data_IF_913558547019
#
_entry.id   IF_913558547019
#
_cell.length_a   1.000
_cell.length_b   1.000
_cell.length_c   1.000
_cell.angle_alpha   90.00
_cell.angle_beta   90.00
_cell.angle_gamma   90.00
#
_symmetry.space_group_name_H-M   'P 1'
#
loop_
_entity.id
_entity.type
_entity.pdbx_description
1 polymer ?
#
# COMPACT_ATOMS: atom_id res chain seq x y z
N UNK A 1 -23.78 24.76 10.42
CA UNK A 1 -22.48 24.55 9.78
C UNK A 1 -22.31 23.14 9.22
N UNK A 2 -22.75 22.78 8.27
CA UNK A 2 -22.84 20.83 7.76
C UNK A 2 -20.90 20.94 8.24
N UNK A 3 -20.49 20.12 9.26
CA UNK A 3 -19.50 19.40 9.76
C UNK A 3 -18.73 18.25 8.28
N UNK A 4 -17.27 18.24 8.84
CA UNK A 4 -16.58 17.71 7.86
C UNK A 4 -17.27 15.95 8.48
N UNK A 5 -17.64 15.06 7.47
CA UNK A 5 -17.65 13.63 8.10
C UNK A 5 -17.72 12.47 7.42
N UNK A 6 -17.11 11.28 8.14
CA UNK A 6 -16.42 10.18 7.86
C UNK A 6 -17.53 9.07 7.41
N UNK A 7 -17.39 8.84 6.33
CA UNK A 7 -18.51 7.62 5.86
C UNK A 7 -17.57 6.37 5.75
N UNK A 8 -17.83 5.29 6.22
CA UNK A 8 -17.30 3.87 6.28
C UNK A 8 -18.09 3.06 4.92
N UNK A 9 -17.36 2.86 3.72
CA UNK A 9 -18.22 1.98 2.51
C UNK A 9 -17.26 0.67 2.56
N UNK A 10 -17.97 -0.13 1.55
CA UNK A 10 -17.66 -1.61 0.93
C UNK A 10 -17.26 -1.30 -0.63
N UNK A 11 -16.47 -2.29 -0.99
CA UNK A 11 -16.17 -2.02 -2.76
C UNK A 11 -15.84 -3.42 -3.02
N UNK A 12 -16.72 -4.21 -3.96
CA UNK A 12 -16.75 -5.01 -4.57
C UNK A 12 -15.36 -4.93 -5.70
N UNK A 13 -14.61 -5.65 -5.68
CA UNK A 13 -13.57 -6.20 -6.79
C UNK A 13 -14.23 -6.89 -7.49
N UNK A 14 -13.42 -6.03 -9.05
CA UNK A 14 -13.64 -7.14 -10.07
C UNK A 14 -13.62 -9.04 -9.84
N UNK A 15 -13.11 -9.21 -8.55
CA UNK A 15 -13.08 -10.88 -8.59
C UNK A 15 -14.36 -11.29 -7.28
N UNK A 16 -15.04 -10.43 -6.92
CA UNK A 16 -16.12 -10.19 -6.24
C UNK A 16 -15.39 -10.33 -4.48
N UNK A 17 -14.36 -9.61 -4.12
CA UNK A 17 -13.72 -9.87 -2.80
C UNK A 17 -14.10 -8.59 -2.42
N UNK A 18 -14.60 -8.54 -0.91
CA UNK A 18 -15.14 -6.48 -0.68
C UNK A 18 -13.87 -6.50 -0.22
N UNK A 19 -13.61 -5.07 -0.21
CA UNK A 19 -12.41 -3.97 0.42
C UNK A 19 -13.53 -3.08 1.63
N UNK A 20 -12.58 -2.45 2.52
CA UNK A 20 -13.38 -1.62 2.97
C UNK A 20 -12.18 -0.42 2.73
N UNK A 21 -13.46 0.77 2.81
CA UNK A 21 -13.17 2.14 2.97
C UNK A 21 -13.67 3.09 3.73
N UNK A 22 -12.93 4.37 4.04
CA UNK A 22 -13.29 5.08 4.97
C UNK A 22 -12.81 6.72 4.01
N UNK A 23 -14.02 7.00 3.95
CA UNK A 23 -14.44 8.87 2.83
C UNK A 23 -14.19 9.67 4.34
N UNK A 24 -13.65 10.53 3.77
CA UNK A 24 -13.56 11.87 4.60
C UNK A 24 -14.36 12.58 3.88
N UNK A 25 -14.88 13.38 3.74
CA UNK A 25 -16.07 14.33 2.74
C UNK A 25 -15.40 15.58 3.49
N UNK A 26 -15.48 16.83 2.56
CA UNK A 26 -15.75 17.71 3.21
C UNK A 26 -17.00 18.39 2.53
N UNK A 27 -17.12 19.38 3.45
CA UNK A 27 -18.75 20.12 3.09
C UNK A 27 -18.90 20.15 2.30
N UNK A 28 -18.29 21.00 0.95
CA UNK A 28 -18.21 22.20 -0.05
C UNK A 28 -18.13 20.46 -1.38
N UNK A 29 -18.58 19.56 -1.21
CA UNK A 29 -17.82 18.71 -2.08
C UNK A 29 -16.86 18.52 -3.35
N UNK A 30 -15.84 18.98 -3.18
CA UNK A 30 -14.56 19.00 -3.73
C UNK A 30 -14.57 17.78 -5.12
N UNK A 31 -14.15 18.57 -6.15
CA UNK A 31 -13.80 17.45 -7.36
C UNK A 31 -12.39 17.01 -7.22
N UNK A 32 -11.94 17.06 -5.92
CA UNK A 32 -10.56 16.52 -5.42
C UNK A 32 -10.37 15.48 -5.03
N UNK A 33 -9.47 14.58 -4.64
CA UNK A 33 -9.51 13.10 -3.98
C UNK A 33 -8.59 12.74 -3.85
N UNK A 34 -7.53 12.42 -2.65
CA UNK A 34 -6.49 11.36 -2.99
C UNK A 34 -7.15 10.17 -2.07
N UNK A 35 -6.65 9.43 -2.80
CA UNK A 35 -6.67 8.00 -2.36
C UNK A 35 -5.55 7.43 -1.85
N UNK A 36 -5.33 7.31 -0.61
CA UNK A 36 -4.22 6.19 -0.28
C UNK A 36 -4.04 4.74 -0.25
N UNK A 37 -3.99 3.96 -0.43
CA UNK A 37 -3.49 2.15 -0.47
C UNK A 37 -2.61 2.81 0.54
N UNK A 38 -3.31 1.45 1.40
CA UNK A 38 -2.58 0.77 2.78
C UNK A 38 -1.25 0.22 2.24
N UNK A 39 -0.28 -0.02 3.37
CA UNK A 39 0.85 -0.98 3.33
C UNK A 39 0.10 -2.09 3.92
N UNK A 40 0.57 -3.53 3.95
CA UNK A 40 0.32 -4.61 5.12
C UNK A 40 -0.07 -4.58 5.98
N UNK A 41 -1.43 -4.94 7.02
CA UNK A 41 -1.73 -4.82 8.00
C UNK A 41 -2.57 -3.47 8.23
N UNK A 42 -2.31 -2.82 7.08
CA UNK A 42 -2.75 -1.48 7.38
C UNK A 42 -4.44 -1.09 7.06
N UNK A 43 -5.33 -1.18 8.17
CA UNK A 43 -6.47 -0.93 8.32
C UNK A 43 -6.86 0.18 9.08
N UNK A 44 -7.96 0.76 9.29
CA UNK A 44 -8.34 1.96 10.15
C UNK A 44 -8.28 2.41 11.00
N UNK A 45 -8.20 0.71 11.90
CA UNK A 45 -8.13 0.43 13.25
C UNK A 45 -6.37 1.40 14.03
N UNK A 46 -5.98 -0.12 13.00
CA UNK A 46 -4.04 0.41 13.17
C UNK A 46 -3.67 1.35 13.25
N UNK A 47 -4.12 2.32 11.93
CA UNK A 47 -3.39 3.21 11.75
C UNK A 47 -3.85 5.02 11.46
N UNK A 48 -4.18 5.45 13.10
CA UNK A 48 -5.21 6.06 12.98
C UNK A 48 -3.89 7.78 12.89
N UNK A 49 -3.08 7.87 12.36
CA UNK A 49 -2.62 8.86 11.39
C UNK A 49 -2.94 9.75 10.57
N UNK A 50 -3.47 8.21 9.42
CA UNK A 50 -4.43 8.89 8.56
C UNK A 50 -5.90 9.39 8.83
N UNK A 51 -6.51 9.94 10.02
CA UNK A 51 -7.03 10.34 10.31
C UNK A 51 -6.70 12.14 10.22
N UNK A 52 -5.63 12.21 10.41
CA UNK A 52 -5.27 13.68 10.34
C UNK A 52 -4.34 13.58 8.91
N UNK A 53 -4.30 13.14 8.51
CA UNK A 53 -4.43 13.22 6.52
C UNK A 53 -5.96 13.22 6.21
N UNK A 54 -6.81 12.89 6.54
CA UNK A 54 -8.25 12.88 6.32
C UNK A 54 -8.51 14.39 6.58
N UNK A 55 -8.43 14.45 7.69
CA UNK A 55 -8.63 16.05 8.55
C UNK A 55 -8.29 17.56 7.75
N UNK A 56 -6.76 17.16 7.50
CA UNK A 56 -5.45 18.27 6.67
C UNK A 56 -6.50 18.53 5.36
N UNK A 57 -6.35 17.29 4.67
CA UNK A 57 -6.55 17.48 3.23
C UNK A 57 -8.15 17.81 2.98
N UNK A 58 -9.00 17.78 4.03
CA UNK A 58 -10.46 18.57 3.86
C UNK A 58 -10.27 19.69 4.25
N UNK A 59 -9.68 20.39 5.08
CA UNK A 59 -9.34 22.05 5.23
C UNK A 59 -8.61 22.65 4.14
N UNK A 60 -8.22 21.97 3.08
CA UNK A 60 -7.75 22.23 2.02
C UNK A 60 -8.60 21.71 0.45
N UNK A 61 -10.02 21.21 0.71
CA UNK A 61 -11.01 21.15 0.14
C UNK A 61 -10.84 20.03 -0.76
N UNK A 62 -9.63 19.29 -0.44
CA UNK A 62 -9.72 17.50 -0.79
C UNK A 62 -10.13 17.04 -0.11
N UNK A 63 -11.26 15.89 -1.27
CA UNK A 63 -11.51 14.67 -0.33
C UNK A 63 -10.62 13.22 0.09
N UNK A 64 -10.59 12.67 0.73
CA UNK A 64 -9.70 11.68 1.04
C UNK A 64 -10.09 10.21 1.22
N UNK A 65 -9.92 9.49 0.45
CA UNK A 65 -10.50 7.54 0.68
C UNK A 65 -9.25 7.09 1.69
N UNK A 66 -9.65 6.46 2.69
CA UNK A 66 -8.48 5.69 3.31
C UNK A 66 -8.66 4.34 2.28
N UNK A 67 -8.12 3.87 1.49
CA UNK A 67 -8.11 2.64 1.11
C UNK A 67 -7.49 1.31 1.54
N UNK A 68 -8.42 0.06 2.37
CA UNK A 68 -7.66 -0.79 2.70
C UNK A 68 -8.04 -1.58 1.35
N UNK A 69 -6.67 -2.66 1.60
CA UNK A 69 -6.44 -3.26 0.04
C UNK A 69 -6.92 -5.41 0.96
N UNK A 70 -6.96 -6.52 0.23
CA UNK A 70 -7.20 -7.25 0.81
C UNK A 70 -6.32 -8.06 1.83
N UNK A 71 -5.02 -7.22 1.79
CA UNK A 71 -4.23 -7.23 2.99
C UNK A 71 -3.96 -6.81 4.14
N UNK A 72 -5.28 -5.86 4.63
CA UNK A 72 -5.15 -4.85 5.39
C UNK A 72 -5.49 -5.44 7.19
N UNK A 73 -5.87 -6.70 6.93
CA UNK A 73 -5.71 -7.69 7.96
C UNK A 73 -4.92 -8.82 7.99
N UNK A 74 -4.19 -9.03 8.94
CA UNK A 74 -4.00 -11.17 8.83
C UNK A 74 -5.23 -11.43 8.49
N UNK A 75 -6.16 -11.82 8.63
CA UNK A 75 -7.08 -12.75 8.48
C UNK A 75 -8.68 -12.63 8.07
N UNK A 76 -9.42 -12.11 6.92
CA UNK A 76 -11.07 -12.01 7.84
C UNK A 76 -11.47 -12.36 6.21
N UNK A 77 -13.20 -13.36 7.37
CA UNK A 77 -13.89 -14.17 6.98
C UNK A 77 -14.50 -13.20 6.05
N UNK A 78 -15.18 -13.55 4.65
CA UNK A 78 -15.98 -12.93 4.12
C UNK A 78 -16.69 -13.31 3.32
N UNK A 79 -17.91 -12.69 2.63
CA UNK A 79 -18.24 -13.28 1.23
C UNK A 79 -18.15 -12.55 0.45
N UNK A 80 -17.73 -13.74 -0.98
CA UNK A 80 -17.48 -13.16 -1.95
C UNK A 80 -18.94 -12.79 -2.91
N UNK A 81 -19.12 -11.62 -3.13
CA UNK A 81 -20.20 -11.13 -3.52
C UNK A 81 -20.78 -11.36 -4.95
N UNK A 82 -19.73 -11.81 -5.83
CA UNK A 82 -19.89 -12.67 -7.16
C UNK A 82 -20.38 -13.86 -7.06
N UNK A 83 -19.59 -14.98 -6.09
CA UNK A 83 -19.89 -16.26 -5.78
C UNK A 83 -21.26 -16.89 -4.88
N UNK A 84 -21.18 -15.60 -3.93
CA UNK A 84 -22.45 -15.82 -2.73
C UNK A 84 -21.34 -16.94 -1.90
N UNK A 85 -19.98 -17.35 -2.05
CA UNK A 85 -19.20 -18.32 -1.26
C UNK A 85 -18.38 -17.45 -0.49
N UNK A 86 -18.70 -18.34 0.80
CA UNK A 86 -17.49 -17.49 2.14
C UNK A 86 -16.16 -17.88 1.32
N UNK A 87 -14.96 -16.66 2.20
CA UNK A 87 -13.57 -16.78 1.52
C UNK A 87 -13.20 -16.58 2.86
N UNK A 88 -11.80 -16.65 2.90
CA UNK A 88 -10.92 -15.78 3.65
C UNK A 88 -10.12 -14.64 2.96
N UNK A 89 -9.60 -13.46 3.53
CA UNK A 89 -9.05 -12.81 2.55
C UNK A 89 -7.98 -12.43 3.67
N UNK A 90 -6.99 -11.55 3.19
CA UNK A 90 -5.96 -11.33 4.32
C UNK A 90 -4.70 -11.47 3.48
N UNK A 91 -3.14 -10.77 4.63
CA UNK A 91 -1.86 -11.23 4.57
C UNK A 91 -2.08 -12.77 4.19
N UNK A 92 -2.43 -13.28 4.91
CA UNK A 92 -2.33 -14.86 4.85
C UNK A 92 -2.49 -15.86 3.92
N UNK A 93 -3.06 -15.49 3.14
CA UNK A 93 -3.50 -15.88 1.57
C UNK A 93 -3.05 -14.75 0.61
N UNK A 94 -2.94 -13.84 0.28
CA UNK A 94 -2.41 -13.14 -0.44
C UNK A 94 -2.47 -12.98 -1.66
N UNK A 95 -2.84 -12.68 -3.12
CA UNK A 95 -1.95 -12.93 -3.87
C UNK A 95 -1.43 -11.53 -4.61
N UNK A 96 -0.34 -11.01 -4.72
CA UNK A 96 0.14 -10.03 -5.15
C UNK A 96 -0.56 -9.46 -6.47
N UNK A 97 -0.81 -9.99 -7.54
CA UNK A 97 -1.46 -10.10 -9.01
C UNK A 97 -3.04 -9.13 -8.62
N UNK A 98 -3.60 -9.57 -7.65
CA UNK A 98 -4.78 -8.88 -7.03
C UNK A 98 -4.74 -7.22 -6.87
N UNK A 99 -3.34 -6.83 -6.63
CA UNK A 99 -3.46 -5.66 -6.36
C UNK A 99 -3.91 -4.94 -7.39
N UNK A 100 -3.88 -4.90 -8.82
CA UNK A 100 -4.65 -4.11 -9.81
C UNK A 100 -6.16 -4.13 -9.45
N UNK A 101 -6.94 -5.39 -9.35
CA UNK A 101 -8.28 -4.88 -8.82
C UNK A 101 -8.78 -4.33 -7.92
N UNK A 102 -7.88 -4.23 -6.87
CA UNK A 102 -7.87 -3.68 -5.40
C UNK A 102 -7.87 -1.82 -5.82
N UNK A 103 -6.92 -1.38 -6.67
CA UNK A 103 -6.81 -0.53 -7.06
C UNK A 103 -8.03 0.46 -7.84
N UNK A 104 -8.16 -0.55 -9.03
CA UNK A 104 -9.20 -0.32 -9.43
C UNK A 104 -10.64 0.21 -9.36
N UNK A 105 -10.70 -0.85 -8.22
CA UNK A 105 -12.23 -0.86 -7.18
C UNK A 105 -12.23 0.62 -6.76
N UNK A 106 -11.05 1.13 -6.22
CA UNK A 106 -11.27 2.77 -5.39
C UNK A 106 -10.94 3.72 -6.36
N UNK A 107 -10.29 3.52 -8.16
CA UNK A 107 -10.61 4.35 -8.61
C UNK A 107 -11.97 4.93 -9.32
N UNK A 108 -12.69 3.03 -9.91
CA UNK A 108 -14.10 3.03 -10.15
C UNK A 108 -15.37 3.77 -9.13
N UNK A 109 -15.13 3.40 -8.20
CA UNK A 109 -15.57 4.39 -6.55
C UNK A 109 -15.48 5.96 -6.63
N UNK A 110 -14.44 6.68 -7.59
CA UNK A 110 -13.98 7.90 -6.95
C UNK A 110 -14.56 8.71 -8.41
N UNK A 111 -14.46 7.54 -9.63
CA UNK A 111 -14.93 8.35 -10.86
C UNK A 111 -16.65 8.48 -10.95
N UNK A 112 -17.11 7.38 -10.33
CA UNK A 112 -18.32 6.99 -9.79
C UNK A 112 -19.24 8.36 -9.27
N UNK A 113 -18.15 8.43 -8.14
CA UNK A 113 -18.58 10.03 -7.23
C UNK A 113 -18.78 11.18 -8.10
N UNK A 114 -17.88 11.45 -8.80
CA UNK A 114 -17.62 12.76 -9.71
C UNK A 114 -16.78 13.34 -9.71
N UNK A 115 -15.33 12.55 -9.02
CA UNK A 115 -13.97 13.17 -8.56
C UNK A 115 -13.26 13.62 -10.40
N UNK A 116 -13.20 14.55 -10.47
CA UNK A 116 -12.23 14.99 -12.15
C UNK A 116 -11.03 14.97 -11.46
N UNK A 117 -10.50 15.26 -10.25
CA UNK A 117 -8.44 15.47 -9.81
C UNK A 117 -8.65 14.22 -8.70
N UNK A 118 -7.96 12.98 -9.25
CA UNK A 118 -7.74 11.61 -8.65
C UNK A 118 -6.12 11.66 -8.58
N UNK A 119 -5.87 11.86 -6.78
CA UNK A 119 -4.49 11.41 -6.58
C UNK A 119 -4.31 10.21 -5.91
N UNK A 120 -3.39 9.40 -6.67
CA UNK A 120 -2.92 7.90 -5.86
C UNK A 120 -2.09 8.24 -4.90
N UNK A 121 -2.05 7.99 -3.75
CA UNK A 121 -1.19 7.71 -2.79
C UNK A 121 -0.73 6.48 -1.97
N UNK A 122 0.44 5.76 -1.75
CA UNK A 122 0.75 4.44 -0.99
C UNK A 122 1.39 4.63 -0.07
N UNK A 123 0.97 3.82 0.74
CA UNK A 123 1.97 4.08 2.11
C UNK A 123 2.73 2.23 2.52
N UNK A 124 3.78 2.88 2.71
CA UNK A 124 4.67 1.03 2.76
C UNK A 124 4.59 0.34 1.55
N UNK A 125 3.88 -0.96 1.62
CA UNK A 125 3.70 -2.14 0.83
C UNK A 125 2.70 -1.40 -0.66
N UNK A 126 1.96 -0.71 -0.02
CA UNK A 126 0.78 0.50 -0.57
C UNK A 126 1.51 1.15 -1.48
N UNK A 127 2.62 1.41 -1.49
CA UNK A 127 3.56 2.65 -2.35
C UNK A 127 4.10 1.31 -3.55
N UNK A 128 4.77 0.07 -3.41
CA UNK A 128 4.77 -0.83 -4.10
C UNK A 128 3.62 -1.38 -4.76
N UNK A 129 2.89 -1.23 -4.46
CA UNK A 129 1.33 -1.93 -4.67
C UNK A 129 0.89 -0.61 -6.13
N UNK A 130 0.97 0.79 -5.89
CA UNK A 130 0.79 1.56 -6.84
C UNK A 130 1.65 1.38 -7.84
N UNK A 131 2.90 1.36 -7.72
CA UNK A 131 4.00 1.26 -8.68
C UNK A 131 3.88 0.23 -9.61
N UNK A 132 3.54 -0.59 -9.08
CA UNK A 132 2.73 -2.19 -9.98
C UNK A 132 1.90 -1.51 -10.61
N UNK A 133 1.21 -1.26 -10.02
CA UNK A 133 -0.36 -0.61 -10.62
C UNK A 133 -0.05 0.28 -12.06
N UNK A 134 0.70 1.23 -11.67
CA UNK A 134 0.70 2.32 -12.73
C UNK A 134 1.46 2.03 -13.40
N UNK A 135 2.59 1.23 -13.54
CA UNK A 135 3.35 0.52 -14.54
C UNK A 135 2.77 -0.22 -15.52
N UNK A 136 2.01 -0.67 -15.23
CA UNK A 136 1.31 -1.65 -15.91
C UNK A 136 -0.13 -1.29 -16.61
N UNK A 137 -0.59 -0.27 -16.28
CA UNK A 137 -1.91 0.30 -16.57
C UNK A 137 -1.88 1.59 -16.87
N UNK A 138 -1.01 2.74 -17.16
CA UNK A 138 -0.85 3.79 -17.28
C UNK A 138 -2.54 4.94 -17.53
N UNK A 139 -3.08 4.56 -16.03
CA UNK A 139 -4.24 4.93 -15.94
C UNK A 139 -4.33 6.44 -16.15
N UNK A 140 -5.07 7.23 -16.95
CA UNK A 140 -5.30 8.32 -17.04
C UNK A 140 -6.19 8.97 -15.96
N UNK A 141 -7.26 8.59 -15.25
CA UNK A 141 -7.79 8.74 -14.21
C UNK A 141 -6.84 9.24 -13.18
N UNK A 142 -5.56 8.66 -12.80
CA UNK A 142 -4.59 8.92 -11.70
C UNK A 142 -3.83 10.48 -12.02
N UNK A 143 -3.86 11.77 -11.66
CA UNK A 143 -3.29 12.99 -12.38
C UNK A 143 -2.09 13.15 -11.67
N UNK A 144 -2.02 12.44 -10.38
CA UNK A 144 -0.45 12.37 -9.74
C UNK A 144 -0.48 11.36 -8.54
N UNK A 145 0.88 10.95 -8.44
CA UNK A 145 0.64 9.62 -7.34
C UNK A 145 2.08 10.16 -6.11
N UNK A 146 2.00 9.93 -5.11
CA UNK A 146 2.54 10.39 -3.67
C UNK A 146 2.94 8.82 -2.93
N UNK A 147 4.30 8.78 -3.51
CA UNK A 147 4.84 7.73 -2.71
C UNK A 147 5.22 7.62 -1.09
N UNK A 148 4.68 7.10 -0.15
CA UNK A 148 5.03 7.27 1.24
C UNK A 148 5.82 5.94 1.96
N UNK A 149 6.65 6.48 2.28
CA UNK A 149 7.84 5.42 2.64
C UNK A 149 7.81 3.99 1.81
N UNK A 150 8.14 3.79 0.99
CA UNK A 150 7.84 3.10 -0.42
C UNK A 150 8.65 1.71 0.80
N UNK A 151 8.38 0.28 0.84
CA UNK A 151 8.96 -0.44 1.40
C UNK A 151 9.88 -1.13 0.60
N UNK A 152 11.33 -1.55 1.22
CA UNK A 152 12.36 -1.78 0.30
C UNK A 152 11.93 -3.58 1.00
N UNK A 153 11.66 -4.47 0.08
CA UNK A 153 11.33 -5.79 0.25
C UNK A 153 12.46 -6.61 0.52
N UNK A 154 13.62 -5.62 -0.49
CA UNK A 154 14.91 -6.38 0.03
C UNK A 154 15.50 -6.63 1.30
N UNK A 155 15.43 -5.63 1.88
CA UNK A 155 15.38 -5.65 3.22
C UNK A 155 14.61 -6.38 4.00
N UNK A 156 13.26 -7.10 3.91
CA UNK A 156 13.00 -7.75 4.61
C UNK A 156 13.16 -9.32 4.40
N UNK A 157 13.32 -9.30 2.62
CA UNK A 157 13.72 -10.71 2.79
C UNK A 157 15.23 -11.56 2.98
N UNK A 158 16.12 -10.17 3.17
CA UNK A 158 17.32 -10.54 3.63
C UNK A 158 17.56 -11.14 5.53
N UNK A 159 16.33 -10.84 6.54
CA UNK A 159 15.78 -11.88 7.31
C UNK A 159 15.24 -13.30 7.14
N UNK A 160 14.91 -13.27 5.80
CA UNK A 160 14.82 -14.81 6.01
C UNK A 160 16.16 -15.92 5.91
N UNK A 161 15.97 -16.60 6.54
CA UNK A 161 17.30 -17.66 6.66
C UNK A 161 17.00 -19.17 5.63
N UNK A 162 17.78 -19.33 5.26
CA UNK A 162 17.84 -20.51 4.27
C UNK A 162 17.13 -21.69 4.65
N UNK A 163 16.90 -22.14 5.88
CA UNK A 163 16.29 -23.16 6.25
C UNK A 163 14.78 -22.72 6.06
N UNK A 164 14.28 -21.74 6.65
CA UNK A 164 12.95 -20.78 5.83
C UNK A 164 12.72 -21.06 4.35
N UNK A 165 13.53 -20.63 3.75
CA UNK A 165 13.80 -20.76 2.50
C UNK A 165 13.29 -22.15 1.80
N UNK A 166 14.25 -23.12 2.17
CA UNK A 166 14.15 -24.30 2.06
C UNK A 166 12.82 -24.88 2.23
N UNK A 167 12.23 -24.85 3.47
CA UNK A 167 11.12 -25.26 4.02
C UNK A 167 9.71 -24.91 3.02
N UNK A 168 9.58 -23.55 2.53
CA UNK A 168 8.99 -22.73 1.84
C UNK A 168 9.27 -23.82 0.15
N UNK A 169 9.95 -23.96 -0.18
CA UNK A 169 10.19 -24.56 -1.43
C UNK A 169 9.76 -26.04 -1.12
N UNK A 170 10.14 -26.61 -0.23
CA UNK A 170 9.83 -28.27 -0.15
C UNK A 170 8.23 -28.47 0.10
N UNK A 171 7.55 -27.50 0.75
CA UNK A 171 5.98 -27.47 0.77
C UNK A 171 5.35 -27.30 -0.16
N UNK A 172 6.05 -26.44 -1.56
CA UNK A 172 5.65 -26.00 -2.53
C UNK A 172 5.62 -27.16 -3.31
N UNK A 173 6.94 -27.94 -3.47
CA UNK A 173 6.85 -29.28 -4.24
C UNK A 173 6.25 -30.41 -3.72
N UNK A 174 6.36 -30.32 -2.72
CA UNK A 174 4.65 -31.70 -1.97
C UNK A 174 3.48 -30.83 -2.61
N UNK A 175 2.78 -30.32 -3.32
CA UNK A 175 1.46 -29.33 -3.73
C UNK A 175 0.95 -29.15 -2.39
N UNK A 176 1.46 -28.58 -1.05
CA UNK A 176 1.07 -27.72 -0.04
C UNK A 176 0.97 -26.26 -0.05
N UNK A 177 0.26 -26.20 -1.39
CA UNK A 177 0.13 -24.67 -1.33
C UNK A 177 -1.01 -23.72 -0.63
N UNK A 178 -1.91 -24.43 0.00
CA UNK A 178 -2.49 -24.03 0.55
C UNK A 178 -2.53 -24.35 2.66
N UNK A 179 -1.48 -24.74 2.51
CA UNK A 179 -1.03 -25.17 4.04
C UNK A 179 -0.45 -24.02 4.52
N UNK A 180 -0.71 -23.94 5.52
CA UNK A 180 0.34 -22.78 6.54
C UNK A 180 1.67 -22.64 7.06
N UNK A 181 2.09 -22.38 6.63
CA UNK A 181 3.84 -22.48 6.98
C UNK A 181 4.55 -22.42 8.07
N UNK A 182 5.40 -23.64 9.31
CA UNK A 182 5.06 -23.14 10.44
C UNK A 182 6.14 -22.62 10.78
N UNK A 183 6.03 -21.60 10.21
CA UNK A 183 6.89 -20.22 11.13
C UNK A 183 6.06 -18.94 10.57
N UNK A 184 6.48 -18.07 11.52
CA UNK A 184 5.89 -16.66 10.49
C UNK A 184 6.97 -15.35 9.66
N UNK A 185 6.66 -15.92 8.47
CA UNK A 185 7.48 -15.10 7.85
C UNK A 185 7.70 -13.46 7.80
N UNK A 186 8.98 -13.13 8.20
CA UNK A 186 9.70 -11.91 9.17
C UNK A 186 9.53 -11.81 10.08
N UNK A 187 8.67 -12.86 10.97
CA UNK A 187 8.73 -12.97 12.18
C UNK A 187 7.10 -12.29 12.33
N UNK A 188 6.53 -12.26 11.91
CA UNK A 188 4.80 -11.87 12.16
C UNK A 188 3.81 -11.52 11.04
N UNK A 189 4.29 -12.49 10.16
CA UNK A 189 3.17 -12.70 8.64
C UNK A 189 2.94 -14.28 9.19
N UNK A 190 1.45 -14.84 8.99
CA UNK A 190 0.82 -16.23 9.52
C UNK A 190 0.45 -15.97 7.93
N UNK A 191 1.21 -17.16 7.49
CA UNK A 191 1.00 -17.16 5.81
C UNK A 191 0.82 -18.56 5.30
N UNK A 192 -0.20 -18.86 4.46
CA UNK A 192 -0.11 -20.09 3.83
C UNK A 192 1.13 -20.49 2.37
N UNK A 193 1.49 -21.45 2.59
CA UNK A 193 3.01 -21.63 1.52
C UNK A 193 2.96 -21.07 0.46
N UNK A 194 1.62 -20.91 -0.73
CA UNK A 194 1.53 -20.29 -2.13
C UNK A 194 2.33 -18.69 -1.88
N UNK A 195 1.54 -18.12 0.07
CA UNK A 195 2.01 -16.61 -0.13
C UNK A 195 3.43 -16.27 0.00
N UNK A 196 3.96 -17.52 0.91
CA UNK A 196 5.04 -17.32 1.60
C UNK A 196 6.49 -17.30 0.08
N UNK A 197 5.88 -18.43 -0.96
CA UNK A 197 6.54 -18.59 -1.88
C UNK A 197 6.64 -16.94 -2.92
N UNK A 198 5.25 -16.36 -3.06
CA UNK A 198 5.36 -15.29 -3.70
C UNK A 198 6.20 -14.41 -3.10
N UNK A 199 6.03 -14.03 -1.67
CA UNK A 199 7.24 -13.23 -1.20
C UNK A 199 8.46 -13.53 -1.12
N UNK A 200 9.07 -14.87 -1.28
CA UNK A 200 10.15 -14.97 -1.25
C UNK A 200 10.89 -15.05 -2.52
N UNK A 201 10.08 -15.67 -3.37
CA UNK A 201 10.65 -15.85 -4.45
C UNK A 201 10.17 -15.43 -5.66
N UNK A 202 9.24 -14.49 -6.04
CA UNK A 202 8.34 -13.97 -6.90
C UNK A 202 7.63 -12.94 -6.73
N UNK A 203 8.18 -12.27 -5.62
CA UNK A 203 7.47 -10.65 -5.84
C UNK A 203 7.45 -10.30 -6.57
N UNK A 204 6.32 -9.82 -6.95
CA UNK A 204 6.15 -8.86 -8.31
C UNK A 204 5.90 -7.45 -7.50
N UNK A 205 6.18 -7.40 -6.54
CA UNK A 205 6.19 -5.79 -5.93
C UNK A 205 7.24 -5.26 -5.28
N UNK A 206 8.32 -6.52 -5.46
CA UNK A 206 10.03 -5.68 -5.24
C UNK A 206 10.70 -5.03 -5.97
N UNK A 207 9.97 -3.78 -5.70
CA UNK A 207 9.97 -2.74 -7.59
C UNK A 207 10.73 -1.61 -6.94
N UNK A 208 11.36 -1.59 -5.51
CA UNK A 208 12.53 -0.50 -5.16
C UNK A 208 13.50 -1.12 -4.28
N UNK A 209 14.85 -0.28 -4.62
CA UNK A 209 15.76 -1.28 -4.07
C UNK A 209 16.67 0.19 -3.38
N UNK A 210 17.31 -0.46 -2.08
CA UNK A 210 18.31 0.83 -1.41
C UNK A 210 18.95 -0.13 -2.62
N UNK A 211 19.89 -0.76 -3.00
CA UNK A 211 21.03 -0.83 -3.81
C UNK A 211 20.55 -0.66 -5.69
N UNK A 212 21.67 0.03 -6.25
CA UNK A 212 21.93 0.79 -7.78
C UNK A 212 21.44 -0.26 -8.15
N UNK A 213 21.73 -0.90 -8.54
CA UNK A 213 21.88 -2.34 -9.48
C UNK A 213 20.42 -3.18 -9.46
N UNK A 214 19.95 -2.89 -8.55
CA UNK A 214 17.98 -3.26 -8.40
C UNK A 214 17.47 -2.96 -9.61
N UNK A 215 16.37 -4.07 -9.63
CA UNK A 215 15.13 -3.97 -10.51
C UNK A 215 14.40 -3.09 -10.40
N UNK A 216 14.31 -2.02 -11.12
CA UNK A 216 13.85 -0.25 -11.04
C UNK A 216 12.75 -0.27 -12.54
N UNK A 217 12.69 -1.40 -13.41
CA UNK A 217 11.77 -1.56 -14.20
C UNK A 217 10.24 -1.11 -14.28
N UNK A 218 9.60 -0.93 -13.23
CA UNK A 218 8.22 -0.85 -12.91
C UNK A 218 8.43 0.92 -12.65
N UNK A 219 9.09 1.43 -11.77
CA UNK A 219 9.07 2.92 -11.29
C UNK A 219 9.10 3.33 -12.85
N UNK A 220 10.48 2.97 -13.51
CA UNK A 220 11.37 3.37 -14.88
C UNK A 220 9.99 3.27 -15.83
N UNK A 221 8.90 2.86 -15.58
CA UNK A 221 7.58 2.33 -16.79
C UNK A 221 6.46 3.55 -16.13
N UNK A 222 6.71 4.19 -15.06
CA UNK A 222 5.66 4.87 -14.56
C UNK A 222 5.62 6.41 -15.66
N UNK A 223 4.67 6.88 -16.07
CA UNK A 223 4.26 8.01 -16.90
C UNK A 223 3.78 9.36 -15.84
N UNK A 224 3.01 8.94 -14.88
CA UNK A 224 2.74 9.88 -14.14
C UNK A 224 3.59 10.97 -13.07
N UNK A 225 3.68 12.24 -13.02
CA UNK A 225 4.30 13.00 -12.10
C UNK A 225 3.74 12.78 -10.61
N UNK A 226 4.75 12.66 -9.60
CA UNK A 226 4.46 12.69 -8.21
C UNK A 226 5.30 12.95 -7.09
N UNK A 227 5.06 13.02 -5.96
CA UNK A 227 5.72 13.03 -5.31
C UNK A 227 6.19 11.72 -4.03
N UNK A 228 7.73 11.82 -3.86
CA UNK A 228 8.32 10.79 -2.85
C UNK A 228 8.54 11.39 -1.43
N UNK A 229 8.23 10.73 -0.14
CA UNK A 229 8.28 11.29 1.09
C UNK A 229 8.60 9.89 1.71
N UNK A 230 9.42 9.92 2.84
CA UNK A 230 10.03 9.19 3.64
C UNK A 230 10.45 9.64 5.21
N UNK A 231 10.06 9.45 6.33
CA UNK A 231 10.27 9.60 7.47
C UNK A 231 12.23 9.38 7.51
N UNK A 232 13.00 10.51 7.63
CA UNK A 232 14.40 10.08 8.68
C UNK A 232 14.87 9.19 9.50
N UNK A 233 13.69 8.18 10.14
CA UNK A 233 14.11 7.48 10.98
C UNK A 233 13.47 6.07 10.24
N UNK A 234 13.34 5.68 9.11
CA UNK A 234 13.24 5.01 8.73
C UNK A 234 14.02 3.84 8.47
N UNK A 235 13.51 2.39 9.41
CA UNK A 235 14.78 1.39 9.64
C UNK A 235 14.80 0.50 8.37
N UNK A 236 14.15 0.08 7.76
CA UNK A 236 14.09 -0.19 6.44
C UNK A 236 15.24 -0.22 5.41
N UNK A 237 15.80 0.65 5.11
CA UNK A 237 16.55 1.67 4.31
C UNK A 237 18.12 1.89 5.05
N UNK A 238 18.81 0.98 5.67
CA UNK A 238 19.93 0.69 6.55
C UNK A 238 20.80 1.66 6.95
N UNK A 239 19.33 2.67 7.50
CA UNK A 239 19.95 3.73 8.30
C UNK A 239 20.28 4.80 7.23
N UNK A 240 20.02 5.35 5.83
CA UNK A 240 20.10 6.03 4.95
C UNK A 240 18.95 6.17 4.52
N UNK A 241 17.64 6.46 4.71
CA UNK A 241 16.45 6.83 3.97
C UNK A 241 16.55 7.84 2.96
N UNK A 242 17.33 8.92 2.96
CA UNK A 242 17.80 9.77 1.64
C UNK A 242 18.13 9.02 0.35
N UNK A 243 19.05 8.38 0.71
CA UNK A 243 19.91 7.56 -0.24
C UNK A 243 18.71 6.76 -1.12
N UNK A 244 18.15 5.86 -0.01
CA UNK A 244 17.17 5.17 -0.90
C UNK A 244 16.02 5.63 -1.50
N UNK A 245 15.69 7.12 -0.96
CA UNK A 245 14.51 8.02 -1.51
C UNK A 245 15.16 8.36 -3.38
N UNK A 246 16.18 8.79 -3.50
CA UNK A 246 17.32 9.49 -4.30
C UNK A 246 17.61 8.22 -5.15
N UNK A 247 17.67 7.12 -5.17
CA UNK A 247 17.59 6.03 -5.45
C UNK A 247 16.65 5.71 -6.30
N UNK A 248 15.85 6.02 -5.84
CA UNK A 248 14.23 5.52 -6.23
C UNK A 248 14.04 6.51 -7.43
N UNK A 249 14.13 7.92 -6.74
CA UNK A 249 14.09 8.98 -8.09
C UNK A 249 14.79 9.17 -9.56
N UNK A 250 16.22 8.57 -9.12
CA UNK A 250 17.23 8.76 -10.17
C UNK A 250 17.08 8.14 -11.13
N UNK A 251 15.74 6.77 -10.97
CA UNK A 251 15.56 5.85 -11.74
C UNK A 251 14.07 6.23 -12.01
N UNK A 252 13.43 6.95 -11.77
CA UNK A 252 12.49 7.66 -12.31
C UNK A 252 12.09 8.12 -13.74
N UNK A 253 11.26 7.82 -14.73
CA UNK A 253 11.10 8.46 -15.93
C UNK A 253 11.31 10.04 -15.84
N UNK A 254 12.68 10.19 -16.49
CA UNK A 254 13.29 11.45 -16.40
C UNK A 254 12.09 12.38 -17.25
N UNK A 255 12.02 12.51 -17.95
CA UNK A 255 10.46 13.44 -18.77
C UNK A 255 9.61 13.99 -17.97
N UNK A 256 9.44 13.43 -16.60
CA UNK A 256 8.11 13.56 -15.28
C UNK A 256 8.78 13.84 -14.40
N UNK A 257 8.83 15.36 -14.19
CA UNK A 257 9.40 15.64 -12.94
C UNK A 257 8.65 15.28 -11.54
N UNK A 258 9.63 14.59 -10.37
CA UNK A 258 8.83 13.88 -9.15
C UNK A 258 9.48 14.74 -8.29
N UNK A 259 9.11 15.39 -6.90
CA UNK A 259 9.28 15.63 -5.94
C UNK A 259 10.11 14.76 -4.83
N UNK A 260 10.59 14.45 -3.88
CA UNK A 260 10.76 13.65 -2.94
C UNK A 260 11.20 14.67 -1.62
N UNK A 261 10.99 14.55 -0.56
CA UNK A 261 10.82 14.82 0.89
C UNK A 261 11.01 13.76 1.84
N UNK A 262 12.05 14.09 2.61
CA UNK A 262 12.79 13.64 3.89
C UNK A 262 11.81 14.16 5.39
N UNK A 263 11.48 13.35 5.53
CA UNK A 263 10.72 14.21 6.91
C UNK A 263 11.66 13.52 8.38
N UNK A 264 12.10 14.92 9.07
CA UNK A 264 13.06 15.04 10.34
C UNK A 264 12.33 14.27 11.04
N UNK A 265 13.15 13.55 12.26
CA UNK A 265 12.40 12.89 13.55
C UNK A 265 10.87 12.41 13.17
N UNK A 266 11.09 11.53 12.07
CA UNK A 266 9.70 10.22 11.74
C UNK A 266 10.33 9.26 11.30
N UNK A 267 9.31 7.62 11.59
CA UNK A 267 9.68 6.79 11.43
C UNK A 267 8.70 6.39 10.04
N UNK A 268 8.74 5.23 9.85
CA UNK A 268 7.72 4.69 8.78
C UNK A 268 5.97 4.99 8.71
N UNK A 269 5.75 4.92 10.11
CA UNK A 269 4.34 4.82 10.77
C UNK A 269 4.11 6.54 11.64
N UNK A 270 4.90 7.61 11.21
CA UNK A 270 4.98 8.63 11.80
C UNK A 270 4.17 8.30 12.86
N UNK A 271 4.62 7.52 14.04
CA UNK A 271 4.09 7.47 15.53
C UNK A 271 4.17 8.99 15.93
N UNK A 272 5.62 9.16 16.31
CA UNK A 272 5.99 10.44 17.53
C UNK A 272 5.19 11.35 17.53
N UNK A 273 4.34 11.94 15.97
CA UNK A 273 3.82 13.12 15.90
C UNK A 273 2.58 12.76 16.87
N UNK A 274 1.75 11.65 16.67
CA UNK A 274 0.76 11.30 17.12
C UNK A 274 0.95 11.04 18.45
N UNK A 275 1.67 11.01 19.36
CA UNK A 275 1.68 10.63 20.59
C UNK A 275 1.77 12.33 21.96
N UNK A 276 2.05 13.27 20.62
CA UNK A 276 1.74 14.83 21.63
C UNK A 276 0.43 15.27 21.39
N UNK A 277 -0.17 14.82 20.30
CA UNK A 277 -1.88 14.62 20.77
C UNK A 277 -2.94 13.89 21.62
N UNK A 278 -2.49 12.10 21.45
CA UNK A 278 -3.29 11.96 22.86
C UNK A 278 -2.99 11.97 23.91
N UNK A 279 -1.93 12.73 24.71
CA UNK A 279 -2.35 14.27 25.64
C UNK A 279 -2.51 15.00 26.01
N UNK A 280 -3.77 15.28 25.19
CA UNK A 280 -4.20 16.07 25.56
C UNK A 280 -5.72 16.06 25.21
N UNK A 281 -6.21 15.05 25.43
CA UNK A 281 -7.46 14.21 26.09
C UNK A 281 -7.72 13.83 27.71
#
# INVERSE_FOLDING_TARGET
MMEDFMQDFELPTKRGSLLNGVLFCHTKNPDTVLIAITGIHGNFYSNPFYNNFGSTLNKGNIDFIYAQTCDAFGQVKSINVKTGKKEIVGSYNEDFKNTDEDIQAYLDFAEKKGYKHIYLAGHSLGANKIIYYLSRNHDQRVEKYILLSPANITHLLNGVSDAEKNLIKVYKQKGKDNEVIPFELFGWIECITRTAYDWVFNNILNNVHFEKDGDFSQINNITHTGAMLIGTYDRFTYGDPSRFLKNINDHTNTLKKTSFYSLKKQDILIREKNRKYQKSF
#
